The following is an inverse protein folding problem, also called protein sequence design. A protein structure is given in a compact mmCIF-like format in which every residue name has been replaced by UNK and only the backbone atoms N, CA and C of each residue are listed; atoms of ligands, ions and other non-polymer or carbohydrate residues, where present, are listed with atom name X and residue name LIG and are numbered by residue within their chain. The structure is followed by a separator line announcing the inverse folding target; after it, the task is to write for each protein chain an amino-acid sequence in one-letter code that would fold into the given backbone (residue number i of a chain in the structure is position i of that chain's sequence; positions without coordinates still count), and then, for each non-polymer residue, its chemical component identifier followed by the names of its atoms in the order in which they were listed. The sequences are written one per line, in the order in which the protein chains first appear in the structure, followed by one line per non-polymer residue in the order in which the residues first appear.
data_IF_529002110437
#
_entry.id   IF_529002110437
#
_cell.length_a   1.000
_cell.length_b   1.000
_cell.length_c   1.000
_cell.angle_alpha   90.00
_cell.angle_beta   90.00
_cell.angle_gamma   90.00
#
_symmetry.space_group_name_H-M   'P 1'
#
loop_
_entity.id
_entity.type
_entity.pdbx_description
1 polymer ?
#
# COMPACT_ATOMS: atom_id res chain seq x y z
N UNK A 1 -67.81 -13.80 1.33
CA UNK A 1 -67.28 -12.37 1.66
C UNK A 1 -66.36 -12.37 2.76
N UNK A 2 -66.90 -12.55 4.23
CA UNK A 2 -65.98 -12.78 5.52
C UNK A 2 -64.34 -12.68 5.09
N UNK A 3 -64.03 -14.61 4.73
CA UNK A 3 -62.57 -14.88 4.62
C UNK A 3 -61.91 -14.39 3.74
N UNK A 4 -62.39 -13.60 2.62
CA UNK A 4 -61.30 -12.86 1.20
C UNK A 4 -61.17 -11.54 1.73
N UNK A 5 -61.82 -10.87 2.68
CA UNK A 5 -61.35 -9.78 3.55
C UNK A 5 -60.27 -9.94 4.65
N UNK A 6 -60.19 -10.93 5.07
CA UNK A 6 -59.46 -11.46 5.81
C UNK A 6 -58.15 -11.97 5.60
N UNK A 7 -57.83 -12.95 4.30
CA UNK A 7 -56.78 -13.71 3.65
C UNK A 7 -56.20 -12.12 2.83
N UNK A 8 -56.70 -11.32 2.58
CA UNK A 8 -56.39 -10.07 1.34
C UNK A 8 -55.53 -8.97 2.71
N UNK A 9 -56.06 -8.99 4.21
CA UNK A 9 -55.79 -7.98 4.90
C UNK A 9 -54.14 -8.64 5.36
N UNK A 10 -54.32 -10.26 5.46
CA UNK A 10 -53.07 -10.63 5.99
C UNK A 10 -51.89 -10.53 4.91
N UNK A 11 -52.63 -10.93 3.85
CA UNK A 11 -51.45 -10.74 2.55
C UNK A 11 -50.89 -9.27 2.37
N UNK A 12 -51.57 -7.94 2.79
CA UNK A 12 -51.17 -6.93 2.94
C UNK A 12 -50.11 -6.86 4.09
N UNK A 13 -50.51 -7.21 5.43
CA UNK A 13 -50.00 -7.40 6.17
C UNK A 13 -48.41 -7.45 6.23
N UNK A 14 -48.35 -9.17 5.56
CA UNK A 14 -46.97 -9.73 4.82
C UNK A 14 -46.20 -8.85 4.26
N UNK A 15 -47.04 -8.05 3.00
CA UNK A 15 -46.27 -7.40 2.01
C UNK A 15 -45.36 -5.95 2.76
N UNK A 16 -46.58 -5.53 3.45
CA UNK A 16 -45.76 -3.86 4.54
C UNK A 16 -44.98 -4.47 5.79
N UNK A 17 -44.90 -5.93 5.76
CA UNK A 17 -44.08 -6.22 6.82
C UNK A 17 -42.58 -6.57 6.06
N UNK A 18 -42.28 -6.87 4.98
CA UNK A 18 -41.56 -6.98 4.15
C UNK A 18 -41.09 -5.83 3.89
N UNK A 19 -41.84 -5.01 3.21
CA UNK A 19 -41.87 -3.54 2.73
C UNK A 19 -40.58 -2.82 3.84
N UNK A 20 -41.39 -3.10 5.09
CA UNK A 20 -40.30 -2.66 6.70
C UNK A 20 -39.17 -3.50 6.95
N UNK A 21 -38.74 -4.32 7.04
CA UNK A 21 -37.78 -5.23 6.96
C UNK A 21 -36.88 -5.16 5.98
N UNK A 22 -36.92 -4.59 4.85
CA UNK A 22 -36.17 -3.46 3.78
C UNK A 22 -36.07 -2.35 4.22
N UNK A 23 -35.15 -2.31 5.87
CA UNK A 23 -34.80 -1.34 6.44
C UNK A 23 -34.49 -0.53 5.59
N UNK A 24 -34.22 0.79 5.42
CA UNK A 24 -33.63 2.17 5.21
C UNK A 24 -32.12 1.58 5.05
N UNK A 25 -31.59 1.52 3.29
CA UNK A 25 -29.88 1.40 3.22
C UNK A 25 -29.73 2.27 3.47
N UNK A 26 -29.51 2.74 4.81
CA UNK A 26 -28.31 3.46 5.58
C UNK A 26 -26.77 3.43 4.82
N UNK A 27 -26.25 2.68 3.77
CA UNK A 27 -25.09 2.78 3.16
C UNK A 27 -24.57 3.69 3.18
N UNK A 28 -23.71 4.09 4.04
CA UNK A 28 -22.95 5.68 4.10
C UNK A 28 -21.55 4.92 2.78
N UNK A 29 -21.81 6.27 2.28
CA UNK A 29 -20.57 6.52 1.07
C UNK A 29 -19.40 7.08 1.47
N UNK A 30 -18.20 6.11 0.79
CA UNK A 30 -16.76 6.27 1.39
C UNK A 30 -16.28 7.86 1.86
N UNK A 31 -17.26 8.58 0.99
CA UNK A 31 -16.75 10.13 1.24
C UNK A 31 -17.78 10.78 2.54
N UNK A 32 -18.15 10.05 2.66
CA UNK A 32 -19.17 10.54 3.90
C UNK A 32 -17.99 9.73 5.38
N UNK A 33 -17.52 8.79 5.07
CA UNK A 33 -16.34 8.49 6.15
C UNK A 33 -15.16 8.69 6.19
N UNK A 34 -15.07 8.92 5.14
CA UNK A 34 -13.68 9.66 5.29
C UNK A 34 -13.43 11.36 5.47
N UNK A 35 -14.70 12.11 5.85
CA UNK A 35 -14.81 13.26 6.85
C UNK A 35 -15.09 14.25 5.91
N UNK A 36 -15.50 15.74 6.51
CA UNK A 36 -16.22 16.91 5.64
C UNK A 36 -15.19 17.34 4.65
N UNK A 37 -13.90 17.30 4.66
CA UNK A 37 -13.01 17.59 3.96
C UNK A 37 -13.07 16.60 2.34
N UNK A 38 -13.32 15.50 2.69
CA UNK A 38 -13.58 14.78 0.98
C UNK A 38 -15.03 15.11 0.64
N UNK A 39 -15.80 15.42 1.40
CA UNK A 39 -17.31 15.60 1.09
C UNK A 39 -17.21 16.63 0.78
N UNK A 40 -16.63 17.98 0.88
CA UNK A 40 -16.42 19.47 0.45
C UNK A 40 -15.68 19.01 -1.32
N UNK A 41 -14.57 18.50 -0.95
CA UNK A 41 -13.71 18.17 -2.20
C UNK A 41 -14.22 17.51 -3.63
N UNK A 42 -14.86 16.36 -3.29
CA UNK A 42 -16.18 16.10 -4.38
C UNK A 42 -17.39 16.90 -4.71
N UNK A 43 -17.84 17.56 -3.68
CA UNK A 43 -18.97 18.91 -4.30
C UNK A 43 -18.15 19.76 -4.91
N UNK A 44 -16.69 19.78 -5.23
CA UNK A 44 -16.14 21.02 -5.95
C UNK A 44 -15.50 20.32 -7.33
N UNK A 45 -14.83 19.04 -7.33
CA UNK A 45 -14.78 18.41 -7.81
C UNK A 45 -14.61 18.52 -9.80
N UNK A 46 -14.01 19.31 -10.43
CA UNK A 46 -14.26 19.75 -12.24
C UNK A 46 -13.86 18.69 -12.84
N UNK A 47 -15.00 17.98 -13.57
CA UNK A 47 -14.48 17.01 -14.52
C UNK A 47 -13.45 17.75 -15.45
N UNK A 48 -13.60 18.67 -15.97
CA UNK A 48 -12.96 19.60 -17.10
C UNK A 48 -11.58 19.63 -16.55
N UNK A 49 -11.17 20.00 -15.97
CA UNK A 49 -10.04 20.53 -15.20
C UNK A 49 -9.99 19.55 -13.73
N UNK A 50 -9.72 17.74 -13.82
CA UNK A 50 -9.66 17.16 -12.26
C UNK A 50 -8.44 17.06 -11.62
N UNK A 51 -8.40 17.18 -10.46
CA UNK A 51 -6.95 16.92 -10.06
C UNK A 51 -5.78 16.19 -10.55
N UNK A 52 -4.61 16.43 -9.99
CA UNK A 52 -3.49 15.60 -10.67
C UNK A 52 -3.80 14.40 -9.75
N UNK A 53 -3.75 13.42 -10.19
CA UNK A 53 -3.90 12.10 -9.29
C UNK A 53 -2.56 11.67 -9.62
N UNK A 54 -1.64 11.19 -8.30
CA UNK A 54 -0.81 10.41 -8.20
C UNK A 54 -1.07 9.02 -7.30
N UNK A 55 -1.07 8.01 -7.38
CA UNK A 55 -0.77 6.54 -7.17
C UNK A 55 0.23 5.98 -6.48
N UNK A 56 -0.01 6.03 -4.77
CA UNK A 56 1.40 5.21 -4.79
C UNK A 56 1.39 3.70 -4.35
N UNK A 57 1.91 2.60 -4.31
CA UNK A 57 1.65 1.32 -4.06
C UNK A 57 2.80 1.20 -3.49
N UNK A 58 2.34 0.21 -2.57
CA UNK A 58 3.34 -0.55 -1.55
C UNK A 58 3.01 -1.88 -1.65
N UNK A 59 3.80 -3.09 -1.96
CA UNK A 59 3.64 -4.92 -2.04
C UNK A 59 4.48 -4.83 -0.89
N UNK A 60 4.07 -6.53 -0.22
CA UNK A 60 5.01 -6.75 0.50
C UNK A 60 6.40 -5.60 1.33
N UNK A 61 6.11 -4.68 2.06
CA UNK A 61 6.76 -3.05 2.68
C UNK A 61 7.68 -2.81 1.58
N UNK A 62 7.66 -2.75 0.38
CA UNK A 62 8.16 -2.65 -1.09
C UNK A 62 7.37 -1.38 -1.89
N UNK A 63 7.88 -0.25 -1.33
CA UNK A 63 7.20 1.22 -2.04
C UNK A 63 7.76 0.99 -3.76
N UNK A 64 6.86 0.82 -4.29
CA UNK A 64 7.03 1.14 -5.86
C UNK A 64 7.30 2.96 -6.09
N UNK A 65 7.84 2.95 -7.23
CA UNK A 65 7.97 4.59 -7.85
C UNK A 65 5.92 4.93 -7.85
N UNK A 66 5.94 6.43 -7.79
CA UNK A 66 4.84 6.85 -7.28
C UNK A 66 4.20 6.93 -9.25
N UNK A 67 3.12 6.89 -9.40
CA UNK A 67 2.36 6.73 -10.59
C UNK A 67 2.14 8.03 -11.18
N UNK A 68 2.22 9.44 -11.56
CA UNK A 68 1.55 10.08 -11.65
C UNK A 68 0.77 9.82 -12.76
N UNK A 69 -0.90 10.01 -12.75
CA UNK A 69 -1.70 9.96 -13.96
C UNK A 69 -2.38 11.57 -14.40
N UNK A 70 -1.70 11.48 -15.79
CA UNK A 70 -1.94 12.78 -16.42
C UNK A 70 -3.45 12.82 -17.48
N UNK A 71 -3.89 12.39 -17.38
CA UNK A 71 -5.01 11.39 -18.00
C UNK A 71 -6.58 11.95 -17.74
N UNK A 72 -6.65 12.88 -18.19
CA UNK A 72 -8.05 13.44 -16.93
C UNK A 72 -9.29 12.32 -17.45
N UNK A 73 -9.06 11.39 -18.30
CA UNK A 73 -10.28 10.64 -18.42
C UNK A 73 -10.37 9.41 -17.50
N UNK A 74 -8.91 9.32 -17.09
CA UNK A 74 -8.64 7.81 -15.87
C UNK A 74 -8.83 8.80 -14.88
N UNK A 75 -8.41 10.03 -14.37
CA UNK A 75 -8.67 10.88 -13.05
C UNK A 75 -9.80 10.80 -12.61
N UNK A 76 -11.09 10.67 -13.83
CA UNK A 76 -12.37 11.09 -13.58
C UNK A 76 -12.80 9.61 -13.54
N UNK A 77 -12.43 8.52 -14.06
CA UNK A 77 -13.27 7.11 -13.96
C UNK A 77 -12.63 6.95 -12.17
N UNK A 78 -11.29 7.34 -12.01
CA UNK A 78 -11.19 7.03 -10.36
C UNK A 78 -11.80 7.76 -9.35
N UNK A 79 -12.18 8.93 -9.52
CA UNK A 79 -13.19 10.05 -8.82
C UNK A 79 -14.55 9.38 -9.15
N UNK A 80 -15.05 8.91 -10.39
CA UNK A 80 -16.71 8.00 -10.38
C UNK A 80 -16.52 7.00 -10.29
N UNK A 81 -15.58 6.26 -10.03
CA UNK A 81 -15.71 4.76 -8.93
C UNK A 81 -15.53 5.00 -7.68
N UNK A 82 -14.88 6.10 -7.18
CA UNK A 82 -14.75 6.02 -5.44
C UNK A 82 -16.15 6.75 -5.06
N UNK A 83 -16.82 7.69 -6.16
CA UNK A 83 -17.79 7.94 -5.74
C UNK A 83 -18.57 7.51 -5.57
N UNK A 84 -18.87 6.16 -6.09
CA UNK A 84 -20.12 5.04 -6.56
C UNK A 84 -19.87 4.03 -5.38
N UNK A 85 -18.58 4.04 -4.60
CA UNK A 85 -18.10 2.77 -3.59
C UNK A 85 -19.20 3.90 -2.35
N UNK A 86 -19.71 2.04 -2.01
CA UNK A 86 -20.22 2.44 -0.56
C UNK A 86 -19.29 1.18 0.53
N UNK A 87 -19.83 1.95 1.93
CA UNK A 87 -19.11 0.83 3.30
C UNK A 87 -20.05 -0.51 3.36
N UNK A 88 -19.66 -1.27 3.24
CA UNK A 88 -20.57 -2.67 3.57
C UNK A 88 -20.73 -2.91 4.86
N UNK A 89 -19.38 -3.24 5.23
CA UNK A 89 -18.49 -3.33 7.10
C UNK A 89 -17.59 -2.28 7.67
N UNK A 90 -17.77 -2.37 8.93
CA UNK A 90 -16.47 -2.04 9.51
C UNK A 90 -15.80 -2.68 10.19
N UNK A 91 -14.83 -3.32 9.59
CA UNK A 91 -13.48 -4.24 10.27
C UNK A 91 -13.55 -3.99 11.85
N UNK A 92 -13.58 -5.00 13.05
CA UNK A 92 -13.33 -4.88 14.22
C UNK A 92 -11.91 -4.58 14.46
N UNK A 93 -11.86 -3.93 15.37
CA UNK A 93 -10.69 -3.25 16.45
C UNK A 93 -9.74 -4.69 16.91
N UNK A 94 -10.47 -5.81 17.30
CA UNK A 94 -10.36 -7.12 17.93
C UNK A 94 -8.92 -7.35 17.09
N UNK A 95 -8.06 -8.32 17.38
CA UNK A 95 -7.51 -8.21 16.47
C UNK A 95 -6.43 -9.14 14.89
N UNK A 96 -6.39 -7.90 14.89
CA UNK A 96 -5.69 -7.59 13.30
C UNK A 96 -4.34 -7.62 13.46
N UNK A 97 -3.61 -8.49 13.81
CA UNK A 97 -2.02 -9.31 13.35
C UNK A 97 -1.71 -8.46 12.22
N UNK A 98 -1.54 -7.37 12.09
CA UNK A 98 -0.69 -6.47 11.15
C UNK A 98 0.65 -7.85 10.47
N UNK A 99 0.28 -8.45 9.26
CA UNK A 99 1.78 -8.75 8.77
C UNK A 99 2.70 -7.62 8.73
N UNK A 100 4.13 -7.91 8.66
CA UNK A 100 4.91 -7.20 8.42
C UNK A 100 5.41 -6.13 7.28
N UNK A 101 4.26 -6.83 6.25
CA UNK A 101 4.33 -6.64 4.81
C UNK A 101 3.07 -6.37 3.63
N UNK A 102 2.09 -5.39 4.08
CA UNK A 102 1.07 -4.96 3.79
C UNK A 102 1.06 -4.26 2.63
N UNK A 103 -0.27 -4.95 1.99
CA UNK A 103 -0.48 -4.21 0.28
C UNK A 103 -1.38 -2.83 0.94
N UNK A 104 -0.53 -1.68 0.36
CA UNK A 104 -1.60 -0.04 0.38
C UNK A 104 -1.24 0.49 -0.90
N UNK A 105 -2.29 1.03 -1.50
CA UNK A 105 -2.35 1.82 -2.41
C UNK A 105 -3.09 2.99 -1.69
N UNK A 106 -2.64 3.94 -2.59
CA UNK A 106 -2.98 5.47 -2.05
C UNK A 106 -3.12 6.45 -2.95
N UNK A 107 -4.40 6.59 -3.48
CA UNK A 107 -5.11 7.90 -4.08
C UNK A 107 -4.58 9.01 -3.61
N UNK A 108 -4.14 9.67 -4.45
CA UNK A 108 -3.78 10.93 -3.97
C UNK A 108 -4.31 11.91 -4.63
N UNK A 109 -5.03 12.94 -4.55
CA UNK A 109 -5.30 13.87 -5.94
C UNK A 109 -5.14 15.20 -4.72
N UNK A 110 -4.17 16.14 -5.74
CA UNK A 110 -3.91 17.08 -5.56
C UNK A 110 -4.54 18.21 -6.70
N UNK A 111 -4.97 19.62 -6.00
CA UNK A 111 -5.32 20.37 -6.75
C UNK A 111 -4.91 21.55 -7.00
N UNK A 112 -4.89 22.61 -7.53
CA UNK A 112 -3.82 23.25 -7.79
C UNK A 112 -3.62 24.69 -7.39
N UNK A 113 -4.86 24.65 -6.24
CA UNK A 113 -4.67 25.42 -5.21
C UNK A 113 -3.80 24.87 -3.42
N UNK A 114 -3.15 23.77 -4.26
CA UNK A 114 -2.80 23.19 -2.65
C UNK A 114 -3.47 22.30 -1.85
N UNK A 115 -4.77 22.21 -2.27
CA UNK A 115 -5.74 21.35 -1.94
C UNK A 115 -5.14 19.80 -1.89
N UNK A 116 -5.30 19.27 -1.05
CA UNK A 116 -5.21 17.35 -1.31
C UNK A 116 -6.25 16.47 -0.49
N UNK A 117 -6.27 15.42 -1.06
CA UNK A 117 -7.21 14.80 -0.83
C UNK A 117 -6.82 13.65 -1.00
N UNK A 118 -6.70 12.25 -0.01
CA UNK A 118 -6.16 11.11 0.20
C UNK A 118 -7.13 9.87 0.08
N UNK A 119 -7.33 8.89 -0.35
CA UNK A 119 -7.83 7.01 0.07
C UNK A 119 -6.90 6.38 0.02
N UNK A 120 -6.67 5.82 1.30
CA UNK A 120 -5.85 4.87 1.74
C UNK A 120 -6.43 3.64 1.47
N UNK A 121 -6.16 2.10 1.03
CA UNK A 121 -6.48 1.22 1.05
C UNK A 121 -5.56 0.11 1.17
N UNK A 122 -6.01 -0.72 2.36
CA UNK A 122 -4.81 -1.54 2.77
C UNK A 122 -5.14 -2.92 3.20
N UNK A 123 -4.67 -3.66 2.39
CA UNK A 123 -5.15 -4.85 2.04
C UNK A 123 -7.06 -5.27 1.98
N UNK A 124 -6.99 -4.52 0.72
CA UNK A 124 -8.79 -4.05 -0.10
C UNK A 124 -9.33 -3.66 0.89
N UNK A 125 -9.22 -3.60 1.91
CA UNK A 125 -9.67 -2.06 2.95
C UNK A 125 -9.63 -0.67 2.56
N UNK A 126 -10.81 0.05 2.82
CA UNK A 126 -10.33 1.68 3.13
C UNK A 126 -9.90 1.42 4.61
N UNK A 127 -8.97 2.76 4.75
CA UNK A 127 -8.27 2.79 5.86
C UNK A 127 -8.71 4.26 6.53
N UNK A 128 -9.25 4.70 7.22
CA UNK A 128 -9.38 6.16 7.77
C UNK A 128 -8.84 6.39 8.78
N UNK A 129 -8.44 7.62 9.03
CA UNK A 129 -7.05 7.97 10.09
C UNK A 129 -5.90 7.25 9.99
N UNK A 130 -5.38 6.47 10.82
CA UNK A 130 -4.72 5.40 11.34
C UNK A 130 -4.85 4.14 11.85
N UNK A 131 -5.48 3.77 10.96
CA UNK A 131 -5.79 2.09 11.76
C UNK A 131 -4.74 1.38 12.57
N UNK A 132 -3.43 1.10 11.59
CA UNK A 132 -2.38 0.29 12.03
C UNK A 132 -2.22 0.73 13.77
N UNK A 133 -1.73 1.86 13.66
CA UNK A 133 -1.80 2.56 14.99
C UNK A 133 -3.22 2.33 15.83
N UNK A 134 -3.84 1.94 15.74
CA UNK A 134 -4.97 1.90 16.49
C UNK A 134 -6.09 3.08 16.45
N UNK A 135 -5.42 3.83 15.97
CA UNK A 135 -6.19 5.53 15.88
C UNK A 135 -6.99 5.49 14.56
N UNK A 136 -8.00 4.77 14.31
CA UNK A 136 -8.67 5.00 12.61
C UNK A 136 -9.53 3.53 12.90
N UNK A 137 -10.13 3.33 11.65
CA UNK A 137 -10.76 2.28 10.87
C UNK A 137 -10.36 1.05 9.70
N UNK A 138 -10.72 0.45 9.52
CA UNK A 138 -10.76 -0.12 8.28
C UNK A 138 -12.36 -0.43 8.18
N UNK A 139 -12.95 -0.57 6.82
CA UNK A 139 -13.92 -0.32 6.02
C UNK A 139 -13.78 -1.61 4.89
N UNK A 140 -14.73 -2.47 4.46
CA UNK A 140 -14.91 -3.18 3.81
C UNK A 140 -15.80 -2.23 2.79
N UNK A 141 -15.33 -1.99 1.24
CA UNK A 141 -16.09 -1.16 0.10
C UNK A 141 -16.54 -2.13 -0.71
N UNK A 142 -17.92 -1.59 -1.08
CA UNK A 142 -17.80 -2.14 -2.54
C UNK A 142 -16.91 -0.98 -3.74
N UNK A 143 -16.80 -1.95 -5.00
CA UNK A 143 -16.19 -1.83 -6.24
C UNK A 143 -14.60 -1.41 -6.08
N UNK A 144 -14.12 -1.88 -5.06
CA UNK A 144 -12.49 -2.06 -5.20
C UNK A 144 -12.18 -2.60 -6.28
N UNK A 145 -12.34 -3.89 -6.51
CA UNK A 145 -11.74 -4.63 -7.85
C UNK A 145 -12.24 -3.77 -9.27
N UNK A 146 -13.30 -3.02 -9.14
CA UNK A 146 -13.16 -1.95 -10.20
C UNK A 146 -12.84 -0.85 -10.65
N UNK A 147 -12.26 -0.33 -8.93
CA UNK A 147 -11.31 0.75 -8.78
C UNK A 147 -9.88 -0.01 -9.30
N UNK A 148 -9.16 -0.91 -8.51
CA UNK A 148 -8.16 -1.26 -8.99
C UNK A 148 -7.97 -1.98 -10.74
N UNK A 149 -9.28 -1.88 -10.92
CA UNK A 149 -9.24 -2.48 -12.52
C UNK A 149 -9.01 -1.35 -13.53
N UNK A 150 -9.10 0.08 -12.86
CA UNK A 150 -8.89 1.08 -13.88
C UNK A 150 -6.93 0.94 -14.87
N UNK A 151 -8.03 1.02 -16.00
CA UNK A 151 -6.82 0.93 -17.21
C UNK A 151 -5.95 2.14 -16.90
N UNK A 152 -4.67 2.28 -17.12
CA UNK A 152 -3.27 2.91 -16.76
C UNK A 152 -2.78 3.12 -15.28
N UNK A 153 -3.33 2.89 -14.64
CA UNK A 153 -2.51 2.35 -13.37
C UNK A 153 -2.16 1.13 -13.38
N UNK A 154 -0.60 0.54 -12.83
CA UNK A 154 -0.11 -0.64 -13.37
C UNK A 154 0.01 -0.51 -11.47
N UNK A 155 -1.04 -1.60 -11.51
CA UNK A 155 -1.07 -2.51 -10.00
C UNK A 155 -0.40 -4.04 -10.38
N UNK A 156 0.48 -4.36 -10.96
CA UNK A 156 0.84 -5.32 -11.36
C UNK A 156 2.04 -6.02 -10.15
N UNK A 157 2.10 -5.18 -9.51
CA UNK A 157 3.11 -5.38 -8.29
C UNK A 157 2.44 -6.17 -7.21
N UNK A 158 0.75 -6.34 -6.99
CA UNK A 158 0.06 -6.74 -6.70
C UNK A 158 -0.18 -8.30 -6.78
N UNK A 159 0.14 -8.82 -8.00
CA UNK A 159 0.46 -9.51 -8.49
C UNK A 159 1.26 -10.66 -8.68
N UNK A 160 2.23 -10.18 -8.21
CA UNK A 160 3.78 -11.13 -8.15
C UNK A 160 3.83 -12.07 -6.79
N UNK A 161 2.52 -13.00 -6.63
CA UNK A 161 2.97 -14.02 -6.05
C UNK A 161 2.42 -15.32 -6.44
N UNK A 162 1.83 -15.33 -7.32
CA UNK A 162 1.56 -16.64 -7.89
C UNK A 162 2.68 -17.66 -8.79
N UNK A 163 3.70 -16.93 -9.08
CA UNK A 163 4.98 -17.49 -9.84
C UNK A 163 5.99 -17.69 -8.69
N UNK A 164 6.40 -17.30 -7.78
CA UNK A 164 7.48 -18.49 -7.00
C UNK A 164 6.92 -19.02 -5.90
N UNK A 165 5.56 -19.55 -5.40
CA UNK A 165 5.20 -20.90 -4.98
C UNK A 165 5.63 -21.59 -5.73
N UNK A 166 5.41 -22.01 -6.62
CA UNK A 166 5.30 -23.02 -7.86
C UNK A 166 7.23 -23.56 -8.11
N UNK A 167 7.76 -23.16 -7.52
CA UNK A 167 9.30 -23.75 -8.15
C UNK A 167 10.16 -24.49 -7.19
N UNK A 168 9.20 -23.94 -5.52
CA UNK A 168 10.07 -25.08 -4.10
C UNK A 168 9.51 -25.67 -4.18
N UNK A 169 8.34 -26.48 -5.05
CA UNK A 169 7.80 -27.69 -4.69
C UNK A 169 8.39 -28.68 -5.24
N UNK A 170 9.08 -28.86 -6.31
CA UNK A 170 9.54 -29.77 -7.38
C UNK A 170 10.91 -29.97 -7.46
N UNK A 171 11.57 -29.81 -6.17
CA UNK A 171 13.58 -29.91 -6.00
C UNK A 171 13.76 -30.39 -4.96
N UNK A 172 12.82 -31.70 -4.34
CA UNK A 172 13.85 -32.67 -3.66
C UNK A 172 12.26 -33.82 -4.41
N UNK A 173 13.75 -34.51 -5.13
CA UNK A 173 13.64 -36.02 -5.03
C UNK A 173 14.68 -36.55 -6.01
N UNK A 174 15.76 -36.40 -6.30
CA UNK A 174 16.82 -37.24 -6.55
C UNK A 174 18.12 -38.10 -5.74
N UNK A 175 17.90 -38.70 -4.75
CA UNK A 175 19.34 -40.19 -4.58
C UNK A 175 19.49 -40.56 -5.95
N UNK A 176 20.71 -40.55 -6.09
CA UNK A 176 21.38 -41.41 -6.71
C UNK A 176 23.08 -41.14 -7.10
N UNK A 177 23.84 -42.23 -6.37
CA UNK A 177 25.15 -42.64 -5.99
C UNK A 177 25.93 -42.59 -6.94
N UNK A 178 27.01 -42.31 -7.07
CA UNK A 178 28.78 -42.80 -7.16
C UNK A 178 29.83 -42.04 -7.47
N UNK A 179 30.87 -42.43 -7.12
CA UNK A 179 32.25 -42.14 -7.42
C UNK A 179 32.69 -41.83 -7.46
N UNK A 180 34.22 -41.79 -6.36
CA UNK A 180 35.66 -40.58 -6.69
C UNK A 180 36.18 -40.85 -5.96
N UNK A 181 37.04 -41.55 -4.64
CA UNK A 181 38.50 -41.66 -5.37
C UNK A 181 39.22 -40.73 -4.13
N UNK A 182 39.73 -41.60 -2.82
CA UNK A 182 40.69 -41.70 -2.34
C UNK A 182 41.67 -40.63 -2.83
N UNK A 183 42.30 -39.53 -2.03
CA UNK A 183 43.49 -38.64 -2.35
C UNK A 183 43.57 -37.68 -0.71
N UNK A 184 44.45 -37.68 0.32
CA UNK A 184 44.69 -37.19 1.10
C UNK A 184 45.40 -36.11 0.69
N UNK A 185 44.78 -35.15 1.21
CA UNK A 185 45.97 -33.66 1.25
C UNK A 185 47.00 -33.56 2.50
N UNK A 186 48.29 -33.67 1.89
CA UNK A 186 49.52 -33.30 2.44
C UNK A 186 49.31 -31.87 2.85
N UNK A 187 49.91 -31.57 4.35
CA UNK A 187 49.91 -30.22 4.90
C UNK A 187 50.86 -29.65 4.79
N UNK A 188 51.00 -28.64 3.77
CA UNK A 188 52.91 -28.55 3.84
C UNK A 188 53.10 -27.40 5.06
N UNK A 189 53.93 -26.55 5.56
CA UNK A 189 54.41 -25.97 6.60
C UNK A 189 53.91 -24.66 6.96
N UNK A 190 53.89 -24.09 7.58
CA UNK A 190 53.56 -22.38 7.33
C UNK A 190 55.12 -21.85 7.34
N UNK A 191 55.25 -21.09 6.09
CA UNK A 191 56.43 -20.45 6.06
C UNK A 191 55.56 -18.54 6.18
N UNK A 192 56.37 -18.39 7.50
CA UNK A 192 56.02 -17.42 7.75
C UNK A 192 56.71 -15.86 6.96
N UNK A 193 56.11 -15.18 6.32
CA UNK A 193 56.83 -13.70 6.09
C UNK A 193 57.17 -13.15 6.41
N UNK A 194 58.37 -12.42 6.07
CA UNK A 194 58.65 -11.03 7.54
C UNK A 194 57.84 -9.74 7.22
N UNK A 195 57.65 -9.10 7.74
CA UNK A 195 56.87 -8.08 7.52
C UNK A 195 57.91 -6.73 7.09
N UNK A 196 57.14 -6.94 5.58
CA UNK A 196 57.50 -5.40 4.65
C UNK A 196 56.89 -4.32 5.17
N UNK A 197 58.10 -3.28 5.69
CA UNK A 197 57.37 -1.99 5.93
C UNK A 197 56.97 -1.65 4.47
N UNK A 198 55.88 -1.54 4.19
CA UNK A 198 54.98 -0.14 3.11
C UNK A 198 55.56 1.34 3.02
N UNK A 199 56.16 1.51 2.17
CA UNK A 199 56.54 3.30 2.17
C UNK A 199 55.51 3.71 2.14
N UNK A 200 55.15 5.42 2.29
CA UNK A 200 54.13 5.98 1.97
C UNK A 200 53.80 6.66 0.74
N UNK A 201 52.59 5.92 -0.55
CA UNK A 201 52.76 6.68 -1.60
C UNK A 201 51.50 7.99 -1.52
N UNK A 202 52.24 8.80 -2.27
CA UNK A 202 51.64 10.14 -2.07
C UNK A 202 50.65 9.93 -3.06
N UNK A 203 48.99 10.91 -2.16
CA UNK A 203 47.53 10.43 -2.80
C UNK A 203 47.74 10.80 -3.77
N UNK A 204 47.01 10.07 -4.96
CA UNK A 204 46.58 10.47 -6.40
C UNK A 204 45.36 11.12 -6.31
N UNK A 205 44.99 12.18 -7.03
CA UNK A 205 43.49 12.74 -6.64
C UNK A 205 42.73 11.59 -7.24
N UNK A 206 41.63 11.11 -6.29
CA UNK A 206 40.63 10.33 -6.35
C UNK A 206 40.03 10.90 -7.62
N UNK A 207 39.62 10.34 -8.67
CA UNK A 207 38.21 10.81 -9.49
C UNK A 207 37.06 10.38 -8.77
N UNK A 208 35.50 11.35 -8.43
CA UNK A 208 35.28 10.85 -7.71
C UNK A 208 34.28 9.99 -8.34
N UNK A 209 33.96 8.83 -7.57
CA UNK A 209 32.73 7.49 -7.97
C UNK A 209 31.85 8.27 -7.76
N UNK A 210 30.60 8.52 -8.92
CA UNK A 210 29.95 8.88 -8.33
C UNK A 210 28.99 7.63 -8.01
N UNK A 211 28.55 7.74 -6.39
CA UNK A 211 27.53 7.20 -5.57
C UNK A 211 26.72 7.22 -5.70
N UNK A 212 25.75 6.84 -6.53
CA UNK A 212 24.34 7.22 -6.02
C UNK A 212 24.24 6.54 -5.21
N UNK A 213 24.23 6.99 -4.06
CA UNK A 213 23.71 6.84 -2.91
C UNK A 213 22.67 7.61 -2.66
N UNK A 214 21.23 7.14 -2.89
CA UNK A 214 19.53 7.84 -2.52
C UNK A 214 19.73 7.48 -0.79
N UNK A 215 19.11 8.68 -0.85
CA UNK A 215 19.03 8.53 1.26
C UNK A 215 17.87 7.57 1.62
N UNK A 216 18.53 6.70 2.53
CA UNK A 216 18.28 5.08 2.78
C UNK A 216 17.60 5.58 4.50
N UNK A 217 16.55 4.84 4.21
CA UNK A 217 15.78 4.97 5.66
C UNK A 217 16.55 3.64 6.55
N UNK A 218 16.22 3.99 7.18
CA UNK A 218 16.98 2.95 8.32
C UNK A 218 16.30 2.55 9.38
N UNK A 219 15.34 3.36 10.14
CA UNK A 219 14.64 3.12 10.77
C UNK A 219 13.21 3.65 10.98
N UNK A 220 12.13 3.63 11.08
CA UNK A 220 10.96 4.33 11.39
C UNK A 220 9.96 3.89 12.76
N UNK A 221 9.89 4.54 13.23
CA UNK A 221 8.93 3.50 14.88
C UNK A 221 7.86 4.20 15.30
N UNK A 222 7.05 5.53 14.20
CA UNK A 222 5.73 6.19 14.61
C UNK A 222 6.22 7.59 14.95
N UNK A 223 7.28 8.06 15.63
CA UNK A 223 7.42 8.82 16.08
C UNK A 223 9.12 9.35 15.28
N UNK A 224 10.19 8.67 15.41
CA UNK A 224 11.44 9.13 15.15
C UNK A 224 11.89 8.10 14.28
N UNK A 225 12.68 8.94 12.73
CA UNK A 225 13.19 8.03 11.83
C UNK A 225 14.40 8.61 12.09
N UNK A 226 15.03 7.30 11.33
CA UNK A 226 16.74 7.84 11.12
C UNK A 226 17.52 7.15 9.64
N UNK A 227 18.00 8.07 9.66
CA UNK A 227 18.77 8.14 7.62
C UNK A 227 20.16 7.94 7.96
N UNK A 228 20.59 7.23 7.06
CA UNK A 228 21.87 7.33 6.56
C UNK A 228 22.34 8.24 5.77
N UNK A 229 22.84 9.37 5.85
CA UNK A 229 23.18 10.45 5.03
C UNK A 229 24.96 10.23 4.89
N UNK A 230 25.08 10.57 3.64
CA UNK A 230 26.61 10.78 3.37
C UNK A 230 27.28 11.26 3.89
N UNK A 231 28.48 11.28 3.99
CA UNK A 231 29.53 12.27 4.68
C UNK A 231 29.35 13.86 3.77
N UNK A 232 29.22 14.94 4.66
CA UNK A 232 29.23 16.33 4.02
C UNK A 232 27.99 16.78 3.75
N UNK A 233 26.78 16.41 4.15
CA UNK A 233 25.82 16.85 4.24
C UNK A 233 25.56 17.54 5.32
N UNK A 234 24.15 18.53 5.09
CA UNK A 234 24.23 19.49 6.05
C UNK A 234 22.61 19.66 6.40
N UNK A 235 22.04 19.11 7.30
CA UNK A 235 20.58 19.05 7.37
C UNK A 235 20.22 21.09 8.04
N UNK A 236 19.27 21.31 6.84
CA UNK A 236 18.14 22.45 7.42
C UNK A 236 17.24 22.16 8.38
N UNK A 237 17.07 22.40 9.12
CA UNK A 237 15.35 22.11 9.76
C UNK A 237 14.84 23.99 9.81
N UNK A 238 13.59 23.92 9.07
CA UNK A 238 12.88 24.86 8.75
C UNK A 238 11.82 25.61 9.98
N UNK A 239 12.51 25.01 11.16
CA UNK A 239 11.35 25.39 12.46
C UNK A 239 11.09 24.26 13.68
N UNK A 240 11.07 25.08 14.44
CA UNK A 240 10.95 24.63 16.42
C UNK A 240 9.82 23.56 16.24
N UNK A 241 9.99 22.23 16.65
CA UNK A 241 9.79 21.72 17.02
C UNK A 241 8.73 21.14 18.41
N UNK A 242 7.91 22.00 18.58
CA UNK A 242 7.40 22.05 20.08
C UNK A 242 6.85 20.83 20.13
N UNK A 243 7.50 20.41 21.69
CA UNK A 243 6.71 18.96 22.32
C UNK A 243 5.44 19.48 23.03
#
# INVERSE_FOLDING_TARGET
MKNYKITVLMLIVILTMVAVLSGCDNTKSIFEVSGDRVSVWAKKYDRSFPDTLTVYIEHDGIAKEPQTITNAKITNEVFDTLSSMEIISKSSKDAVVFPNNLNTIIYHFRGDDGSAIEFTFIEEKLAVGDPINGVGDFYDCSGIHKLFGIGGIDLSSLTEVEANYQLEADNQIKDGDQGGEDTEPQVPEPQVPEPQVPEPQEPQPEVPKEQDEGIKLVKYDGGDFTLMLPEGWTIQTMGLYTT
#
